data_IF_015045346985
#
_entry.id   IF_015045346985
#
_cell.length_a   1.000
_cell.length_b   1.000
_cell.length_c   1.000
_cell.angle_alpha   90.00
_cell.angle_beta   90.00
_cell.angle_gamma   90.00
#
_symmetry.space_group_name_H-M   'P 1'
#
loop_
_entity.id
_entity.type
_entity.pdbx_description
1 polymer ?
#
# COMPACT_ATOMS: atom_id res chain seq x y z
N UNK A 1 72.77 55.79 -1.78
CA UNK A 1 71.92 56.85 -0.69
C UNK A 1 71.24 56.91 -1.38
N UNK A 2 69.66 56.57 -1.57
CA UNK A 2 68.14 57.01 -1.31
C UNK A 2 67.74 56.15 -1.52
N UNK A 3 66.21 56.34 -0.33
CA UNK A 3 64.96 55.64 0.03
C UNK A 3 63.87 54.82 -0.94
N UNK A 4 63.48 54.18 -0.76
CA UNK A 4 62.60 54.06 -1.44
C UNK A 4 60.90 54.43 -0.66
N UNK A 5 60.02 55.60 -1.22
CA UNK A 5 58.89 55.86 -0.69
C UNK A 5 57.76 55.02 -0.08
N UNK A 6 56.96 55.33 0.64
CA UNK A 6 55.65 54.53 1.11
C UNK A 6 54.71 55.05 0.06
N UNK A 7 53.85 54.08 -0.74
CA UNK A 7 52.51 54.28 -1.47
C UNK A 7 51.25 53.62 -0.65
N UNK A 8 50.43 54.32 -0.85
CA UNK A 8 49.32 54.59 0.01
C UNK A 8 48.34 53.27 -0.93
N UNK A 9 47.53 52.25 -0.60
CA UNK A 9 46.37 51.84 -1.57
C UNK A 9 45.34 52.32 -1.19
N UNK A 10 44.65 53.09 -2.13
CA UNK A 10 43.15 53.26 -1.80
C UNK A 10 41.96 52.21 -1.79
N UNK A 11 41.36 52.25 -0.45
CA UNK A 11 40.17 51.61 0.19
C UNK A 11 38.69 51.99 -1.10
N UNK A 12 38.58 50.93 -1.67
CA UNK A 12 37.30 50.21 -2.39
C UNK A 12 36.18 50.60 -1.79
N UNK A 13 35.48 51.49 -2.51
CA UNK A 13 34.22 51.83 -1.97
C UNK A 13 32.93 50.99 -1.61
N UNK A 14 32.53 50.27 -0.51
CA UNK A 14 31.14 49.50 0.14
C UNK A 14 30.28 50.00 -0.83
N UNK A 15 29.57 48.56 -1.24
CA UNK A 15 28.48 49.01 -2.31
C UNK A 15 27.26 48.47 -1.66
N UNK A 16 26.56 49.57 -1.12
CA UNK A 16 25.18 49.49 -0.97
C UNK A 16 24.16 48.14 -1.42
N UNK A 17 23.68 47.01 -0.36
CA UNK A 17 23.04 46.19 -0.44
C UNK A 17 21.86 47.02 -0.80
N UNK A 18 21.03 46.89 -2.17
CA UNK A 18 19.84 46.99 -2.29
C UNK A 18 18.85 45.76 -1.65
N UNK A 19 17.16 46.07 -0.95
CA UNK A 19 16.57 44.52 -0.02
C UNK A 19 16.28 44.12 -1.24
N UNK A 20 16.01 42.92 -1.15
CA UNK A 20 15.45 41.67 -1.66
C UNK A 20 14.08 42.09 -1.91
N UNK A 21 13.62 41.87 -2.25
CA UNK A 21 12.07 41.98 -2.35
C UNK A 21 11.61 40.78 -2.26
N UNK A 22 10.83 40.87 -1.38
CA UNK A 22 10.20 38.68 -0.83
C UNK A 22 8.88 38.86 -2.02
N UNK A 23 8.69 38.04 -3.13
CA UNK A 23 8.02 38.00 -3.63
C UNK A 23 6.69 37.26 -3.10
N UNK A 24 5.78 37.41 -2.84
CA UNK A 24 4.51 36.25 -1.96
C UNK A 24 4.41 35.52 -3.24
N UNK A 25 4.84 34.18 -2.71
CA UNK A 25 5.09 32.71 -3.04
C UNK A 25 2.79 32.15 -3.47
N UNK A 26 2.23 33.14 -3.46
CA UNK A 26 0.85 32.45 -3.50
C UNK A 26 0.31 31.88 -4.88
N UNK A 27 1.02 31.45 -5.53
CA UNK A 27 0.15 31.01 -7.24
C UNK A 27 1.00 29.24 -7.17
N UNK A 28 0.09 28.87 -7.73
CA UNK A 28 0.38 27.52 -8.12
C UNK A 28 1.40 27.17 -9.02
N UNK A 29 2.50 26.51 -8.61
CA UNK A 29 3.90 26.61 -8.98
C UNK A 29 3.45 25.77 -10.49
N UNK A 30 3.43 26.12 -12.03
CA UNK A 30 4.13 25.67 -13.18
C UNK A 30 5.11 25.24 -13.30
N UNK A 31 5.86 24.29 -13.80
CA UNK A 31 7.03 23.63 -14.16
C UNK A 31 7.52 24.44 -15.34
N UNK A 32 8.38 25.20 -14.88
CA UNK A 32 9.58 26.17 -15.85
C UNK A 32 10.34 25.17 -17.45
N UNK A 33 9.85 23.66 -17.18
CA UNK A 33 9.84 22.96 -18.45
C UNK A 33 8.27 22.65 -18.97
N UNK A 34 8.39 22.95 -20.38
CA UNK A 34 7.03 22.69 -20.91
C UNK A 34 6.27 21.71 -20.44
N UNK A 35 6.78 20.31 -20.06
CA UNK A 35 6.64 19.07 -19.32
C UNK A 35 5.60 18.99 -18.36
N UNK A 36 4.73 19.20 -18.75
CA UNK A 36 3.38 18.48 -17.79
C UNK A 36 3.92 17.15 -17.28
N UNK A 37 2.51 16.78 -16.31
CA UNK A 37 2.38 15.25 -15.74
C UNK A 37 1.75 14.43 -16.87
N UNK A 38 1.33 15.48 -17.58
CA UNK A 38 0.81 14.60 -19.16
C UNK A 38 1.28 14.01 -19.97
N UNK A 39 2.79 14.49 -19.98
CA UNK A 39 4.02 14.20 -20.94
C UNK A 39 5.06 13.59 -20.59
N UNK A 40 4.16 12.34 -19.04
CA UNK A 40 5.48 11.20 -18.34
C UNK A 40 4.76 10.17 -18.37
N UNK A 41 5.65 9.28 -18.12
CA UNK A 41 4.85 7.46 -18.94
C UNK A 41 4.29 7.18 -17.49
N UNK A 42 2.93 7.06 -17.44
CA UNK A 42 2.81 6.46 -16.30
C UNK A 42 3.54 5.08 -15.48
N UNK A 43 3.78 4.25 -16.23
CA UNK A 43 4.84 3.57 -15.46
C UNK A 43 5.99 3.78 -15.05
N UNK A 44 6.87 5.21 -15.09
CA UNK A 44 8.10 5.95 -14.46
C UNK A 44 8.18 4.76 -13.05
N UNK A 45 7.43 4.98 -12.61
CA UNK A 45 7.70 5.12 -11.30
C UNK A 45 7.43 3.59 -10.71
N UNK A 46 6.87 2.47 -11.44
CA UNK A 46 6.56 1.20 -11.41
C UNK A 46 7.44 0.42 -10.37
N UNK A 47 9.16 0.96 -10.80
CA UNK A 47 9.85 -0.13 -10.09
C UNK A 47 10.35 0.93 -8.82
N UNK A 48 9.94 1.97 -8.34
CA UNK A 48 10.53 3.15 -7.54
C UNK A 48 10.06 2.53 -5.79
N UNK A 49 11.23 2.43 -5.81
CA UNK A 49 11.17 1.57 -4.19
C UNK A 49 11.42 2.87 -3.14
N UNK A 50 10.33 2.58 -1.85
CA UNK A 50 10.59 3.32 -0.90
C UNK A 50 10.94 2.57 0.28
N UNK A 51 11.73 3.70 1.47
CA UNK A 51 12.57 2.88 2.39
C UNK A 51 11.34 2.12 3.44
N UNK A 52 11.61 1.08 3.61
CA UNK A 52 10.77 0.22 4.93
C UNK A 52 10.48 1.24 6.21
N UNK A 53 11.33 1.70 6.35
CA UNK A 53 11.14 3.03 7.23
C UNK A 53 9.74 3.92 6.97
N UNK A 54 10.33 4.08 5.96
CA UNK A 54 9.05 5.37 5.82
C UNK A 54 7.73 4.92 5.55
N UNK A 55 7.53 3.66 5.09
CA UNK A 55 6.33 2.74 5.39
C UNK A 55 5.47 2.78 6.64
N UNK A 56 6.96 2.08 8.13
CA UNK A 56 6.73 1.52 9.42
C UNK A 56 6.43 2.56 10.05
N UNK A 57 6.96 3.87 9.89
CA UNK A 57 6.45 5.40 11.07
C UNK A 57 4.69 5.80 10.51
N UNK A 58 4.46 5.72 9.36
CA UNK A 58 3.36 6.29 8.67
C UNK A 58 2.17 5.14 8.77
N UNK A 59 2.53 3.93 8.84
CA UNK A 59 1.64 2.92 9.73
C UNK A 59 1.48 2.81 10.89
N UNK A 60 2.53 3.07 11.52
CA UNK A 60 2.72 2.98 12.83
C UNK A 60 1.76 4.35 13.51
N UNK A 61 2.09 5.55 13.10
CA UNK A 61 1.01 6.52 12.82
C UNK A 61 -0.88 6.45 12.56
N UNK A 62 -0.47 5.51 11.14
CA UNK A 62 -2.15 5.39 11.24
C UNK A 62 -2.95 4.54 12.20
N UNK A 63 -1.88 3.25 12.49
CA UNK A 63 -2.29 3.07 13.67
C UNK A 63 -2.43 3.28 15.12
N UNK A 64 -1.91 3.79 15.32
CA UNK A 64 -1.76 4.65 17.07
C UNK A 64 -3.30 5.78 16.36
N UNK A 65 -3.16 6.89 15.39
CA UNK A 65 -4.18 7.51 15.30
C UNK A 65 -5.29 6.36 15.30
N UNK A 66 -5.76 5.20 14.87
CA UNK A 66 -7.02 4.67 14.80
C UNK A 66 -7.18 4.12 16.31
N UNK A 67 -6.26 3.50 16.70
CA UNK A 67 -6.81 3.37 18.32
C UNK A 67 -6.92 4.47 19.16
N UNK A 68 -6.50 5.67 18.93
CA UNK A 68 -7.07 6.94 20.07
C UNK A 68 -8.34 7.02 19.41
N UNK A 69 -9.31 6.60 18.61
CA UNK A 69 -10.55 6.80 18.84
C UNK A 69 -11.23 5.45 18.61
N UNK A 70 -11.15 4.63 19.22
CA UNK A 70 -11.51 3.31 19.16
C UNK A 70 -11.35 2.84 20.40
N UNK A 71 -12.35 2.41 20.94
CA UNK A 71 -12.61 1.40 22.41
C UNK A 71 -12.06 0.18 22.37
N UNK A 72 -12.70 -1.15 21.59
CA UNK A 72 -12.48 -1.75 21.21
C UNK A 72 -11.58 -2.62 19.87
N UNK A 73 -10.75 -3.62 20.39
CA UNK A 73 -10.19 -4.61 18.88
C UNK A 73 -10.54 -4.67 17.62
N UNK A 74 -11.89 -5.12 17.48
CA UNK A 74 -12.35 -5.73 16.90
C UNK A 74 -12.75 -4.06 16.20
N UNK A 75 -13.54 -2.93 16.60
CA UNK A 75 -13.15 -1.76 15.75
C UNK A 75 -12.00 -1.31 15.11
N UNK A 76 -11.26 -1.20 15.60
CA UNK A 76 -9.94 -0.97 15.12
C UNK A 76 -9.41 -1.86 14.27
N UNK A 77 -9.64 -3.10 13.98
CA UNK A 77 -9.50 -4.16 13.03
C UNK A 77 -10.16 -3.51 11.96
N UNK A 78 -12.00 -3.23 11.73
CA UNK A 78 -12.75 -2.90 11.14
C UNK A 78 -12.32 -1.52 10.54
N UNK A 79 -11.68 -0.47 11.30
CA UNK A 79 -11.07 0.65 10.69
C UNK A 79 -10.07 0.62 10.09
N UNK A 80 -8.85 -0.08 10.09
CA UNK A 80 -7.82 -0.44 9.73
C UNK A 80 -8.20 -1.08 8.07
N UNK A 81 -9.54 -2.15 8.25
CA UNK A 81 -9.68 -2.60 7.07
C UNK A 81 -10.26 -1.29 6.02
N UNK A 82 -10.71 -0.78 6.40
CA UNK A 82 -11.63 0.58 5.94
C UNK A 82 -10.98 1.35 4.86
N UNK A 83 -9.61 1.47 5.62
CA UNK A 83 -8.61 2.40 5.34
C UNK A 83 -7.63 1.74 3.82
N UNK A 84 -7.93 0.73 4.41
CA UNK A 84 -7.28 -0.75 3.31
C UNK A 84 -7.98 -0.81 2.01
N UNK A 85 -9.29 -0.40 2.38
CA UNK A 85 -10.20 -1.17 0.80
C UNK A 85 -10.01 -0.25 -0.59
N UNK A 86 -10.10 1.36 -0.07
CA UNK A 86 -9.27 1.94 -1.15
C UNK A 86 -8.39 2.06 -2.03
N UNK A 87 -7.40 1.32 -1.61
CA UNK A 87 -6.31 1.17 -2.08
C UNK A 87 -6.17 -0.05 -2.75
N UNK A 88 -7.27 -1.19 -2.56
CA UNK A 88 -7.15 -2.31 -3.25
C UNK A 88 -7.89 -1.70 -4.65
N UNK A 89 -8.93 -1.10 -4.60
CA UNK A 89 -9.55 -0.59 -5.61
C UNK A 89 -8.62 0.34 -6.91
N UNK A 90 -7.57 0.94 -5.95
CA UNK A 90 -6.63 1.79 -7.18
C UNK A 90 -5.90 0.91 -7.54
N UNK A 91 -5.52 0.03 -6.90
CA UNK A 91 -4.50 -0.81 -6.67
C UNK A 91 -4.40 -2.00 -8.00
N UNK A 92 -6.36 -2.84 -8.28
CA UNK A 92 -6.53 -3.41 -9.34
C UNK A 92 -5.82 -2.19 -10.62
N UNK A 93 -7.00 -1.50 -11.03
CA UNK A 93 -6.44 -0.57 -12.17
C UNK A 93 -5.38 -0.77 -12.57
N UNK A 94 -4.40 0.01 -11.23
CA UNK A 94 -2.95 0.09 -11.61
C UNK A 94 -2.02 -1.18 -12.32
N UNK A 95 -2.50 -2.41 -11.58
CA UNK A 95 -1.82 -3.83 -11.83
C UNK A 95 -2.43 -4.07 -13.09
N UNK A 96 -3.72 -3.73 -13.56
CA UNK A 96 -4.26 -4.60 -14.51
C UNK A 96 -3.69 -3.56 -15.94
N UNK A 97 -3.55 -2.37 -15.58
CA UNK A 97 -2.57 -1.38 -16.85
C UNK A 97 -1.38 -1.98 -16.96
N UNK A 98 -0.79 -2.25 -16.00
CA UNK A 98 0.68 -2.15 -16.12
C UNK A 98 1.29 -3.92 -16.17
N UNK A 99 0.55 -4.92 -16.82
CA UNK A 99 0.47 -6.00 -17.55
C UNK A 99 0.51 -6.11 -18.85
N UNK A 100 1.42 -6.74 -19.63
CA UNK A 100 1.80 -6.93 -21.47
C UNK A 100 0.11 -7.01 -21.20
N UNK A 101 -0.53 -6.35 -22.79
CA UNK A 101 -1.45 -6.18 -23.49
C UNK A 101 -2.08 -7.22 -23.95
N UNK A 102 -1.38 -8.35 -24.15
CA UNK A 102 -1.69 -9.89 -24.37
C UNK A 102 -2.04 -10.77 -22.91
N UNK A 103 -1.80 -10.58 -22.03
CA UNK A 103 -2.26 -11.31 -20.97
C UNK A 103 -3.50 -10.36 -19.86
N UNK A 104 -3.13 -9.27 -20.20
CA UNK A 104 -4.65 -8.33 -19.20
C UNK A 104 -5.96 -8.72 -19.66
N UNK A 105 -5.84 -9.88 -18.24
CA UNK A 105 -7.31 -10.44 -18.48
C UNK A 105 -7.90 -10.51 -17.12
N UNK A 106 -9.27 -9.36 -16.71
CA UNK A 106 -9.52 -9.20 -15.65
C UNK A 106 -10.43 -10.66 -15.26
N UNK A 107 -9.97 -11.03 -14.15
CA UNK A 107 -10.57 -12.36 -13.31
C UNK A 107 -11.92 -12.23 -13.59
N UNK A 108 -12.48 -13.41 -14.22
CA UNK A 108 -13.98 -13.78 -14.47
C UNK A 108 -14.74 -14.86 -13.51
N UNK A 109 -13.24 -15.66 -12.68
CA UNK A 109 -13.26 -16.43 -11.58
C UNK A 109 -12.92 -16.52 -10.35
N UNK A 110 -13.34 -17.26 -9.41
CA UNK A 110 -12.72 -17.18 -8.25
C UNK A 110 -11.46 -17.45 -7.97
N UNK A 111 -11.06 -18.52 -8.74
CA UNK A 111 -9.71 -18.92 -8.51
C UNK A 111 -8.18 -18.16 -9.27
N UNK A 112 -8.95 -17.85 -10.17
CA UNK A 112 -8.18 -16.33 -10.79
C UNK A 112 -8.15 -15.50 -10.22
N UNK A 113 -8.76 -15.06 -9.55
CA UNK A 113 -8.74 -13.74 -9.32
C UNK A 113 -8.28 -14.15 -7.50
N UNK A 114 -8.05 -15.14 -6.98
CA UNK A 114 -7.57 -15.60 -5.51
C UNK A 114 -5.66 -15.50 -5.79
N UNK A 115 -5.36 -16.47 -7.32
CA UNK A 115 -4.03 -16.48 -7.86
C UNK A 115 -3.34 -15.09 -8.65
N UNK A 116 -4.40 -14.40 -8.86
CA UNK A 116 -3.76 -12.71 -9.08
C UNK A 116 -3.53 -12.10 -7.62
N UNK A 117 -4.38 -11.91 -6.54
CA UNK A 117 -3.93 -11.61 -5.22
C UNK A 117 -2.52 -12.26 -4.46
N UNK A 118 -2.82 -13.59 -4.77
CA UNK A 118 -1.56 -14.48 -3.91
C UNK A 118 -0.06 -14.04 -4.58
N UNK A 119 -0.02 -14.15 -6.22
CA UNK A 119 1.10 -13.43 -6.98
C UNK A 119 1.09 -12.17 -7.28
N UNK A 120 0.20 -11.26 -8.18
CA UNK A 120 0.87 -10.46 -8.45
C UNK A 120 0.65 -9.26 -7.30
N UNK A 121 -0.68 -9.04 -6.44
CA UNK A 121 -0.98 -8.18 -5.47
C UNK A 121 0.15 -8.25 -4.29
N UNK A 122 0.75 -9.32 -3.98
CA UNK A 122 1.14 -10.08 -2.91
C UNK A 122 3.13 -9.23 -3.49
N UNK A 123 3.20 -9.70 -4.70
CA UNK A 123 4.83 -9.39 -5.01
C UNK A 123 5.12 -7.66 -5.09
N UNK A 124 3.69 -7.27 -5.41
CA UNK A 124 3.73 -5.85 -5.31
C UNK A 124 3.44 -5.06 -4.71
N UNK A 125 2.64 -5.96 -2.95
CA UNK A 125 3.44 -5.13 -1.56
C UNK A 125 3.92 -5.75 -0.81
N UNK A 126 4.74 -6.80 -1.52
CA UNK A 126 5.29 -7.34 -0.27
C UNK A 126 6.73 -7.89 -1.02
N UNK A 127 7.32 -7.82 -2.26
CA UNK A 127 8.17 -8.21 -3.21
C UNK A 127 8.61 -9.96 -3.13
N UNK A 128 7.17 -10.12 -2.48
CA UNK A 128 7.04 -12.01 -2.53
C UNK A 128 6.00 -12.53 -3.19
N UNK A 129 5.29 -13.69 -3.17
CA UNK A 129 3.86 -14.38 -3.43
C UNK A 129 3.59 -14.65 -1.58
N UNK A 130 2.29 -14.78 -1.63
CA UNK A 130 1.85 -15.84 -0.51
C UNK A 130 2.20 -17.20 -0.22
N UNK A 131 2.07 -17.51 1.01
CA UNK A 131 3.02 -18.38 1.35
C UNK A 131 2.28 -19.64 0.83
N UNK A 132 0.61 -19.66 1.08
CA UNK A 132 -0.18 -20.52 0.87
C UNK A 132 -1.54 -19.94 0.16
N UNK A 133 -2.45 -20.95 -0.71
CA UNK A 133 -3.71 -20.39 -0.60
C UNK A 133 -4.48 -21.70 -0.61
N UNK A 134 -5.86 -21.80 -0.01
CA UNK A 134 -6.47 -22.88 0.50
C UNK A 134 -7.68 -22.66 0.39
N UNK A 135 -8.73 -23.29 -0.15
CA UNK A 135 -10.44 -23.40 0.40
C UNK A 135 -10.48 -24.38 1.40
N UNK A 136 -11.70 -23.86 2.11
CA UNK A 136 -11.94 -24.34 3.29
C UNK A 136 -12.33 -25.62 3.11
N UNK A 137 -12.38 -26.53 4.20
CA UNK A 137 -12.90 -28.17 4.12
C UNK A 137 -14.46 -27.75 4.51
N UNK A 138 -14.46 -27.37 5.39
CA UNK A 138 -16.22 -26.78 6.06
C UNK A 138 -16.77 -25.96 5.09
N UNK A 139 -16.58 -25.19 4.52
CA UNK A 139 -17.37 -23.91 3.91
C UNK A 139 -16.84 -23.99 2.63
N UNK A 140 -18.09 -24.02 1.67
CA UNK A 140 -17.27 -23.87 -0.34
C UNK A 140 -16.91 -22.48 -0.17
N UNK A 141 -17.97 -21.57 0.37
CA UNK A 141 -17.43 -19.76 0.14
C UNK A 141 -16.20 -19.83 0.64
N UNK A 142 -15.51 -20.28 1.85
CA UNK A 142 -14.24 -19.55 2.11
C UNK A 142 -12.91 -20.19 1.74
N UNK A 143 -11.89 -19.03 1.09
CA UNK A 143 -11.04 -19.15 0.86
C UNK A 143 -9.82 -18.68 1.78
N UNK A 144 -8.82 -19.16 1.77
CA UNK A 144 -7.83 -18.85 2.88
C UNK A 144 -6.38 -18.72 2.35
N UNK A 145 -6.10 -17.12 2.62
CA UNK A 145 -4.25 -17.30 1.96
C UNK A 145 -3.69 -16.62 3.66
N UNK A 146 -2.96 -17.69 3.35
CA UNK A 146 -1.40 -17.61 4.51
C UNK A 146 -0.39 -16.60 4.19
N UNK A 147 -0.16 -16.07 4.82
CA UNK A 147 1.29 -15.17 4.96
C UNK A 147 1.90 -15.56 6.52
N UNK A 148 3.27 -16.41 6.34
CA UNK A 148 3.91 -16.64 7.40
C UNK A 148 4.63 -15.22 8.20
N UNK A 149 5.35 -14.21 7.34
CA UNK A 149 5.78 -13.18 7.78
C UNK A 149 5.11 -11.82 7.76
N UNK A 150 4.12 -11.54 7.86
CA UNK A 150 3.45 -10.47 7.30
C UNK A 150 4.11 -9.05 7.32
N UNK A 151 4.82 -8.03 6.72
CA UNK A 151 5.65 -7.02 6.69
C UNK A 151 5.42 -6.03 7.48
N UNK A 152 3.29 -6.22 7.87
CA UNK A 152 2.73 -4.86 8.85
C UNK A 152 3.01 -5.42 9.74
N UNK A 153 3.32 -6.66 10.33
CA UNK A 153 3.11 -6.66 11.67
C UNK A 153 5.21 -6.56 12.59
N UNK A 154 5.69 -6.97 11.53
CA UNK A 154 6.97 -6.41 11.81
C UNK A 154 7.73 -5.40 12.10
N UNK A 155 6.60 -4.28 11.62
CA UNK A 155 7.09 -2.96 11.72
C UNK A 155 6.42 -2.25 12.80
N UNK A 156 5.36 -2.91 13.66
CA UNK A 156 4.91 -2.45 15.03
C UNK A 156 5.23 -3.28 16.20
N UNK A 157 5.39 -2.12 17.10
CA UNK A 157 5.82 -2.63 18.49
C UNK A 157 3.89 -2.72 18.85
N UNK A 158 3.19 -3.36 18.84
CA UNK A 158 2.21 -3.86 19.33
C UNK A 158 1.93 -3.52 21.48
N UNK A 159 1.79 -2.38 21.71
CA UNK A 159 1.69 -2.31 23.49
C UNK A 159 1.26 -3.96 23.76
N UNK A 160 2.02 -4.73 25.09
CA UNK A 160 2.20 -5.53 25.48
C UNK A 160 0.17 -6.06 26.14
N UNK A 161 -0.61 -5.10 26.04
CA UNK A 161 -2.23 -4.69 26.56
C UNK A 161 -2.54 -5.42 25.53
N UNK A 162 -2.18 -4.98 24.51
CA UNK A 162 -2.83 -5.17 22.65
C UNK A 162 -2.26 -6.45 22.42
N UNK A 163 -1.45 -7.92 22.51
CA UNK A 163 -1.03 -8.87 22.06
C UNK A 163 -1.81 -9.77 20.92
N UNK A 164 -3.37 -9.47 21.18
CA UNK A 164 -4.29 -9.97 20.01
C UNK A 164 -4.67 -9.03 18.90
N UNK A 165 -3.76 -7.57 18.47
CA UNK A 165 -3.96 -6.59 17.54
C UNK A 165 -3.96 -7.34 16.32
N UNK A 166 -4.54 -7.60 15.07
CA UNK A 166 -4.09 -7.86 13.82
C UNK A 166 -3.88 -6.69 13.17
N UNK A 167 -3.15 -6.14 13.14
CA UNK A 167 -2.91 -4.97 11.92
C UNK A 167 -3.21 -5.40 10.13
N UNK A 168 -2.68 -6.91 10.26
CA UNK A 168 -2.86 -7.28 8.80
C UNK A 168 -4.47 -7.55 8.33
N UNK A 169 -5.43 -6.67 8.81
CA UNK A 169 -6.49 -6.27 8.92
C UNK A 169 -6.72 -5.25 7.71
N UNK A 170 -5.82 -4.26 7.83
CA UNK A 170 -5.50 -3.20 6.91
C UNK A 170 -5.35 -3.96 5.61
N UNK A 171 -4.40 -4.97 5.31
CA UNK A 171 -3.97 -5.89 3.76
C UNK A 171 -5.70 -6.71 4.05
N UNK A 172 -5.73 -7.13 4.88
CA UNK A 172 -7.63 -7.64 4.66
C UNK A 172 -8.40 -6.46 4.00
N UNK A 173 -8.43 -5.32 4.18
CA UNK A 173 -9.14 -4.04 3.60
C UNK A 173 -8.19 -4.08 1.78
N UNK A 174 -7.30 -4.35 1.88
CA UNK A 174 -6.80 -4.35 0.55
C UNK A 174 -7.02 -5.14 -0.76
N UNK A 175 -7.35 -6.31 0.12
CA UNK A 175 -8.21 -7.77 -1.10
C UNK A 175 -9.47 -7.47 -1.02
N UNK A 176 -9.93 -7.01 0.07
CA UNK A 176 -11.77 -6.34 0.31
C UNK A 176 -11.84 -5.66 -1.07
N UNK A 177 -11.19 -4.87 -0.90
CA UNK A 177 -11.17 -4.03 -1.98
C UNK A 177 -11.04 -4.67 -3.82
N UNK A 178 -9.97 -5.28 -4.19
CA UNK A 178 -10.06 -6.07 -5.11
C UNK A 178 -10.87 -6.60 -5.23
N UNK A 179 -11.17 -7.41 -4.02
CA UNK A 179 -12.51 -8.35 -4.34
C UNK A 179 -14.02 -7.58 -5.05
N UNK A 180 -14.47 -6.34 -4.41
CA UNK A 180 -15.13 -5.43 -4.90
C UNK A 180 -15.43 -5.16 -6.00
N UNK A 181 -13.80 -4.57 -6.23
CA UNK A 181 -13.65 -3.98 -7.67
C UNK A 181 -13.27 -5.11 -8.99
N UNK A 182 -13.62 -5.81 -8.60
CA UNK A 182 -13.80 -7.30 -9.63
C UNK A 182 -14.91 -7.70 -9.63
N UNK A 183 -16.43 -7.28 -9.01
CA UNK A 183 -17.33 -7.53 -8.83
C UNK A 183 -17.17 -9.32 -8.30
N UNK A 184 -16.87 -9.81 -7.27
CA UNK A 184 -16.66 -10.89 -5.97
C UNK A 184 -16.87 -10.18 -4.88
N UNK A 185 -17.83 -9.50 -4.05
CA UNK A 185 -18.27 -9.12 -3.17
C UNK A 185 -18.04 -10.35 -1.96
N UNK A 186 -16.68 -10.15 -1.34
CA UNK A 186 -16.40 -10.61 -0.57
C UNK A 186 -16.21 -10.10 1.22
N UNK A 187 -16.46 -11.08 2.19
CA UNK A 187 -15.83 -10.73 3.45
C UNK A 187 -14.23 -10.90 3.60
N UNK A 188 -13.60 -9.51 4.24
CA UNK A 188 -11.81 -10.32 4.67
C UNK A 188 -11.11 -10.08 5.79
N UNK A 189 -10.97 -11.22 6.37
CA UNK A 189 -10.98 -11.09 7.88
C UNK A 189 -9.45 -11.85 8.19
N UNK A 190 -8.70 -10.89 9.35
CA UNK A 190 -7.15 -11.26 9.30
C UNK A 190 -6.79 -11.83 10.78
N UNK A 191 -6.60 -13.33 10.34
CA UNK A 191 -6.53 -14.11 11.86
C UNK A 191 -5.29 -14.11 12.23
N UNK A 192 -4.75 -14.34 13.28
CA UNK A 192 -2.85 -14.87 13.97
C UNK A 192 -3.09 -16.10 14.03
N UNK A 193 -2.75 -16.81 13.18
CA UNK A 193 -2.36 -18.27 13.35
C UNK A 193 -0.68 -18.77 13.94
N UNK A 194 -0.32 -18.52 14.62
CA UNK A 194 0.92 -18.65 15.32
C UNK A 194 1.44 -19.69 15.42
N UNK A 195 2.83 -20.30 14.63
CA UNK A 195 3.14 -21.99 14.59
C UNK A 195 4.74 -21.47 15.26
N UNK A 196 5.09 -22.86 16.10
CA UNK A 196 6.69 -22.81 16.25
C UNK A 196 7.29 -22.13 15.10
N UNK A 197 7.19 -22.33 14.06
CA UNK A 197 8.21 -21.92 12.77
C UNK A 197 8.05 -20.39 12.67
N UNK A 198 6.55 -20.08 12.73
CA UNK A 198 6.14 -18.88 12.62
C UNK A 198 5.27 -18.17 13.19
N UNK A 199 5.94 -17.58 14.12
CA UNK A 199 4.82 -16.61 15.37
C UNK A 199 3.94 -15.65 14.69
N UNK A 200 4.72 -15.07 13.26
CA UNK A 200 3.25 -14.20 12.89
C UNK A 200 2.74 -14.58 11.83
N UNK A 201 2.51 -16.11 12.08
CA UNK A 201 1.95 -16.14 10.70
C UNK A 201 0.54 -15.58 11.23
N UNK A 202 -0.17 -15.28 10.18
CA UNK A 202 -1.43 -15.21 9.62
C UNK A 202 -2.49 -15.31 8.40
N UNK A 203 -3.29 -15.97 8.82
CA UNK A 203 -4.36 -16.15 7.75
C UNK A 203 -5.57 -15.34 7.55
N UNK A 204 -5.50 -14.62 6.24
CA UNK A 204 -6.72 -13.75 5.51
C UNK A 204 -7.82 -15.00 5.11
N UNK A 205 -8.85 -14.97 5.79
CA UNK A 205 -10.26 -15.56 5.68
C UNK A 205 -10.86 -14.51 4.59
N UNK A 206 -11.08 -15.32 3.46
CA UNK A 206 -12.48 -14.67 2.08
C UNK A 206 -13.45 -15.19 2.72
N UNK A 207 -14.19 -14.50 2.69
CA UNK A 207 -15.75 -14.96 3.13
C UNK A 207 -16.53 -14.69 1.43
N UNK A 208 -16.80 -15.12 0.48
CA UNK A 208 -17.84 -14.81 -1.01
C UNK A 208 -19.09 -14.38 -0.86
N UNK A 209 -20.03 -13.65 -1.12
CA UNK A 209 -21.32 -13.14 -1.14
C UNK A 209 -21.69 -14.43 -1.54
N UNK A 210 -22.95 -15.22 -1.42
CA UNK A 210 -23.96 -15.94 -2.09
C UNK A 210 -23.95 -16.16 -3.45
N UNK A 211 -24.24 -14.68 -3.99
CA UNK A 211 -24.45 -14.85 -5.49
C UNK A 211 -23.19 -14.69 -6.34
N UNK A 212 -21.91 -14.46 -5.56
CA UNK A 212 -20.74 -14.67 -6.34
C UNK A 212 -20.54 -16.45 -6.34
N UNK A 213 -21.22 -17.10 -5.53
CA UNK A 213 -21.21 -18.54 -5.33
C UNK A 213 -21.85 -18.94 -6.42
N UNK A 214 -23.37 -18.40 -6.50
CA UNK A 214 -24.17 -18.79 -7.38
C UNK A 214 -23.95 -18.37 -9.07
N UNK A 215 -22.79 -17.86 -9.41
CA UNK A 215 -22.38 -17.34 -10.43
C UNK A 215 -21.38 -18.03 -10.85
N UNK A 216 -20.36 -18.75 -9.90
CA UNK A 216 -19.42 -19.36 -10.10
C UNK A 216 -19.78 -20.87 -10.68
N UNK A 217 -21.00 -21.09 -9.57
CA UNK A 217 -21.57 -22.40 -10.03
C UNK A 217 -22.65 -22.43 -11.21
N UNK A 218 -22.93 -21.54 -11.60
CA UNK A 218 -23.12 -21.44 -13.42
C UNK A 218 -22.14 -21.61 -14.48
N UNK A 219 -21.15 -20.66 -13.90
CA UNK A 219 -19.83 -20.60 -15.14
C UNK A 219 -19.19 -21.93 -15.08
N UNK A 220 -19.05 -22.98 -13.80
CA UNK A 220 -18.95 -24.44 -14.45
C UNK A 220 -19.86 -25.13 -14.78
N UNK A 221 -21.04 -25.07 -14.84
CA UNK A 221 -21.96 -26.03 -15.78
C UNK A 221 -21.75 -25.74 -16.71
N UNK A 222 -21.74 -24.46 -17.43
CA UNK A 222 -21.84 -23.87 -18.96
C UNK A 222 -20.71 -24.47 -19.43
N UNK A 223 -19.57 -25.23 -19.22
CA UNK A 223 -18.23 -26.03 -19.70
C UNK A 223 -18.45 -27.22 -19.92
#
# INVERSE_FOLDING_TARGET
MNAPQASAVPAAPAALQQPAQRASVGGLRYPTNRKTIYDRNLNRSRTSELSKASFAYLFGEMVSYAQRRVTGIQDLERRLNVQGHPLGLRLLDLLLYREPTRSVQRPTRILPLLQFITTTLWKHLFSRSADALERSKDNEDEYMISDNDPLVNQYISVPKEMNQLNCAAYVAGIIEGICDGTGFAARVTAHSVPTELWPAKTVFLIKFEPEVMEREAFLEKAR
#
